data_IF_207514327655
#
_entry.id   IF_207514327655
#
_cell.length_a   1.000
_cell.length_b   1.000
_cell.length_c   1.000
_cell.angle_alpha   90.00
_cell.angle_beta   90.00
_cell.angle_gamma   90.00
#
_symmetry.space_group_name_H-M   'P 1'
#
loop_
_entity.id
_entity.type
_entity.pdbx_description
1 polymer ?
#
# COMPACT_ATOMS: atom_id res chain seq x y z
N UNK A 1 2.44 -23.31 12.89
CA UNK A 1 2.53 -21.54 13.55
C UNK A 1 0.86 -21.38 13.99
N UNK A 2 1.29 -21.84 15.08
CA UNK A 2 -0.54 -22.23 15.64
C UNK A 2 -1.77 -21.60 15.58
N UNK A 3 -1.30 -20.34 16.28
CA UNK A 3 -2.22 -18.91 16.41
C UNK A 3 -1.86 -17.55 16.43
N UNK A 4 -2.07 -17.04 16.21
CA UNK A 4 -1.95 -15.80 15.87
C UNK A 4 -3.03 -14.76 17.27
N UNK A 5 -2.67 -13.78 17.50
CA UNK A 5 -3.23 -13.09 18.81
C UNK A 5 -3.41 -11.68 18.07
N UNK A 6 -4.99 -10.86 17.87
CA UNK A 6 -4.80 -9.59 18.50
C UNK A 6 -6.10 -9.04 19.12
N UNK A 7 -5.99 -7.36 19.31
CA UNK A 7 -7.02 -7.57 19.57
C UNK A 7 -8.32 -6.57 18.89
N UNK A 8 -9.40 -6.75 18.78
CA UNK A 8 -10.07 -6.36 17.83
C UNK A 8 -11.27 -5.60 18.58
N UNK A 9 -12.30 -4.71 17.78
CA UNK A 9 -13.76 -4.33 19.39
C UNK A 9 -14.67 -5.27 18.89
N UNK A 10 -15.35 -5.45 20.07
CA UNK A 10 -16.24 -6.48 20.55
C UNK A 10 -17.60 -6.69 19.82
N UNK A 11 -17.91 -5.41 18.99
CA UNK A 11 -18.99 -5.06 18.57
C UNK A 11 -18.94 -5.19 17.07
N UNK A 12 -17.86 -5.63 16.28
CA UNK A 12 -17.53 -5.76 15.00
C UNK A 12 -17.27 -7.29 14.86
N UNK A 13 -17.23 -7.50 13.69
CA UNK A 13 -16.84 -8.94 13.15
C UNK A 13 -15.60 -8.53 12.68
N UNK A 14 -15.04 -9.80 13.48
CA UNK A 14 -13.33 -9.59 12.82
C UNK A 14 -12.92 -9.68 11.70
N UNK A 15 -12.67 -9.06 10.93
CA UNK A 15 -11.97 -8.42 9.33
C UNK A 15 -11.08 -9.67 9.28
N UNK A 16 -10.25 -10.46 10.09
CA UNK A 16 -9.44 -11.46 9.61
C UNK A 16 -9.47 -12.51 9.34
N UNK A 17 -10.84 -12.93 10.49
CA UNK A 17 -11.25 -14.73 10.65
C UNK A 17 -12.77 -14.30 10.09
N UNK A 18 -13.33 -13.97 9.96
CA UNK A 18 -15.09 -13.43 9.77
C UNK A 18 -15.67 -14.07 10.97
N UNK A 19 -15.28 -14.00 12.11
CA UNK A 19 -15.59 -14.66 13.47
C UNK A 19 -16.26 -13.44 13.44
N UNK A 20 -18.24 -13.85 14.20
CA UNK A 20 -18.83 -12.55 14.23
C UNK A 20 -18.80 -11.67 15.67
N UNK A 21 -19.41 -10.60 15.18
CA UNK A 21 -19.25 -9.42 16.50
C UNK A 21 -20.04 -10.45 18.06
N UNK A 22 -19.20 -10.31 19.09
CA UNK A 22 -19.82 -10.84 20.49
C UNK A 22 -20.40 -9.90 21.21
N UNK A 23 -21.73 -9.54 20.64
CA UNK A 23 -22.72 -8.72 21.62
C UNK A 23 -21.92 -7.17 22.06
N UNK A 24 -20.89 -6.90 22.19
CA UNK A 24 -20.31 -5.92 22.82
C UNK A 24 -20.94 -4.17 22.43
N UNK A 25 -20.65 -3.36 23.11
CA UNK A 25 -20.87 -1.77 23.40
C UNK A 25 -19.52 -1.19 22.84
N UNK A 26 -20.22 -0.43 22.01
CA UNK A 26 -19.04 0.95 21.28
C UNK A 26 -17.72 0.92 22.17
N UNK A 27 -17.11 0.38 21.90
CA UNK A 27 -15.53 0.84 22.87
C UNK A 27 -15.29 -0.09 23.69
N UNK A 28 -15.55 -1.46 23.72
CA UNK A 28 -15.45 -2.37 24.04
C UNK A 28 -14.70 -3.01 23.12
N UNK A 29 -13.49 -3.75 23.61
CA UNK A 29 -12.56 -4.34 23.08
C UNK A 29 -12.04 -5.73 23.47
N UNK A 30 -11.68 -6.67 22.54
CA UNK A 30 -11.36 -8.19 23.36
C UNK A 30 -10.04 -8.67 22.37
N UNK A 31 -9.50 -9.62 22.88
CA UNK A 31 -8.10 -10.57 22.74
C UNK A 31 -9.42 -11.47 21.67
N UNK A 32 -8.45 -12.00 20.13
CA UNK A 32 -8.96 -12.73 19.55
C UNK A 32 -7.64 -13.66 18.85
N UNK A 33 -7.79 -14.82 19.14
CA UNK A 33 -6.98 -15.92 18.38
C UNK A 33 -7.85 -16.64 17.04
N UNK A 34 -6.78 -16.97 16.52
CA UNK A 34 -7.20 -17.65 15.06
C UNK A 34 -5.78 -18.40 14.46
N UNK A 35 -5.47 -19.71 14.29
CA UNK A 35 -5.06 -20.06 13.08
C UNK A 35 -4.29 -18.71 12.19
N UNK A 36 -2.52 -18.91 12.07
CA UNK A 36 -2.47 -17.43 10.90
C UNK A 36 -2.40 -17.95 9.80
N UNK A 37 -2.25 -19.19 9.10
CA UNK A 37 -2.55 -19.56 7.97
C UNK A 37 -3.09 -20.89 8.51
N UNK A 38 -3.79 -21.18 7.12
CA UNK A 38 -4.32 -22.48 6.85
C UNK A 38 -3.28 -23.07 5.81
N UNK A 39 -2.38 -23.21 5.26
CA UNK A 39 -1.08 -23.55 4.02
C UNK A 39 -0.46 -23.97 5.52
N UNK A 40 -0.12 -23.78 6.58
CA UNK A 40 1.44 -24.20 7.63
C UNK A 40 2.35 -23.31 7.17
N UNK A 41 2.00 -22.12 5.85
CA UNK A 41 3.55 -21.66 5.76
C UNK A 41 3.41 -19.95 5.80
N UNK A 42 4.74 -19.35 5.86
CA UNK A 42 4.62 -17.99 6.17
C UNK A 42 5.81 -17.39 5.14
N UNK A 43 5.68 -16.15 4.76
CA UNK A 43 6.65 -15.41 4.50
C UNK A 43 7.37 -14.19 5.32
N UNK A 44 8.20 -14.65 4.95
CA UNK A 44 9.57 -13.32 5.68
C UNK A 44 9.41 -12.23 4.97
N UNK A 45 9.00 -11.21 5.36
CA UNK A 45 8.85 -9.86 5.14
C UNK A 45 9.55 -8.43 5.16
N UNK A 46 10.32 -9.02 7.03
CA UNK A 46 11.28 -7.99 6.88
C UNK A 46 13.02 -8.58 6.11
N UNK A 47 13.78 -7.33 6.42
CA UNK A 47 15.02 -7.89 5.92
C UNK A 47 15.87 -9.05 6.54
N UNK A 48 16.16 -9.70 4.90
CA UNK A 48 16.78 -11.04 6.16
C UNK A 48 18.23 -10.50 6.78
N UNK A 49 18.94 -9.60 6.17
CA UNK A 49 20.47 -9.32 7.23
C UNK A 49 19.95 -9.48 8.64
N UNK A 50 18.76 -9.16 8.96
CA UNK A 50 18.60 -8.90 10.28
C UNK A 50 18.53 -10.56 10.82
N UNK A 51 18.78 -11.30 10.13
CA UNK A 51 18.17 -13.40 10.50
C UNK A 51 19.65 -13.49 10.51
N UNK A 52 21.12 -13.27 9.82
CA UNK A 52 22.12 -13.77 10.08
C UNK A 52 23.35 -12.51 10.40
N UNK A 53 23.05 -11.23 10.76
CA UNK A 53 23.97 -10.19 10.91
C UNK A 53 24.55 -9.78 12.26
N UNK A 54 25.68 -9.03 12.33
CA UNK A 54 25.39 -8.42 13.74
C UNK A 54 25.03 -7.67 14.32
N UNK A 55 23.84 -6.78 13.16
CA UNK A 55 22.66 -5.69 13.57
C UNK A 55 21.24 -6.88 14.21
N UNK A 56 21.50 -7.89 13.64
CA UNK A 56 20.03 -8.64 13.81
C UNK A 56 20.07 -9.50 15.23
N UNK A 57 21.26 -9.28 16.07
CA UNK A 57 21.14 -9.52 17.60
C UNK A 57 21.06 -8.52 18.52
N UNK A 58 20.45 -7.15 17.81
CA UNK A 58 19.24 -6.57 18.52
C UNK A 58 17.95 -6.48 18.05
N UNK A 59 17.68 -7.46 17.46
CA UNK A 59 16.02 -7.39 16.96
C UNK A 59 15.91 -8.95 17.28
N UNK A 60 14.91 -9.52 18.01
CA UNK A 60 14.97 -10.72 18.52
C UNK A 60 13.64 -11.82 17.20
N UNK A 61 13.17 -10.27 16.86
CA UNK A 61 12.06 -10.82 16.22
C UNK A 61 11.85 -10.57 14.36
N UNK A 62 12.05 -10.88 13.49
CA UNK A 62 11.64 -11.27 12.30
C UNK A 62 10.15 -10.84 12.12
N UNK A 63 9.80 -10.00 10.86
CA UNK A 63 8.31 -9.79 10.19
C UNK A 63 8.24 -10.75 9.36
N UNK A 64 6.61 -11.57 9.75
CA UNK A 64 6.51 -12.79 8.57
C UNK A 64 4.73 -12.48 8.16
N UNK A 65 4.51 -12.59 6.87
CA UNK A 65 3.14 -12.37 6.25
C UNK A 65 2.78 -14.26 6.36
N UNK A 66 1.15 -14.20 6.89
CA UNK A 66 0.87 -15.72 6.35
C UNK A 66 0.88 -16.24 4.64
N UNK A 67 0.70 -17.19 4.74
CA UNK A 67 0.63 -17.68 3.06
C UNK A 67 -1.04 -18.02 3.35
N UNK A 68 -1.80 -18.15 2.81
CA UNK A 68 -3.10 -18.79 2.54
C UNK A 68 -3.65 -19.14 1.14
N UNK A 69 -4.45 -19.96 1.49
CA UNK A 69 -5.27 -20.57 0.48
C UNK A 69 -6.46 -19.67 -0.22
N UNK A 70 -6.07 -19.36 -1.48
CA UNK A 70 -6.95 -18.47 -2.03
C UNK A 70 -8.11 -18.88 -3.27
N UNK A 71 -8.00 -20.40 -3.12
CA UNK A 71 -9.03 -21.39 -3.84
C UNK A 71 -10.29 -21.21 -3.73
N UNK A 72 -9.80 -20.74 -2.18
CA UNK A 72 -11.83 -21.01 -1.54
C UNK A 72 -12.25 -19.36 -2.30
N UNK A 73 -11.25 -18.53 -2.79
CA UNK A 73 -12.07 -17.08 -3.39
C UNK A 73 -12.73 -17.21 -4.65
N UNK A 74 -13.32 -16.49 -5.02
CA UNK A 74 -14.51 -16.54 -6.65
C UNK A 74 -13.16 -16.47 -7.49
N UNK A 75 -13.18 -16.88 -8.43
CA UNK A 75 -12.34 -16.92 -9.96
C UNK A 75 -12.00 -15.70 -10.27
N UNK A 76 -12.90 -14.42 -10.38
CA UNK A 76 -12.20 -12.94 -10.54
C UNK A 76 -11.69 -12.67 -9.78
N UNK A 77 -11.43 -12.85 -8.62
CA UNK A 77 -10.68 -12.32 -7.12
C UNK A 77 -9.05 -13.18 -7.48
N UNK A 78 -9.38 -14.51 -7.77
CA UNK A 78 -8.18 -14.99 -8.02
C UNK A 78 -7.39 -14.08 -8.95
N UNK A 79 -7.88 -13.58 -10.22
CA UNK A 79 -7.53 -13.39 -11.20
C UNK A 79 -7.14 -11.92 -10.82
N UNK A 80 -7.64 -11.29 -10.07
CA UNK A 80 -7.51 -10.14 -9.54
C UNK A 80 -6.00 -9.99 -8.57
N UNK A 81 -6.26 -10.57 -7.94
CA UNK A 81 -4.39 -11.13 -7.73
C UNK A 81 -3.48 -11.28 -8.14
N UNK A 82 -3.51 -12.29 -9.44
CA UNK A 82 -2.62 -12.44 -10.03
C UNK A 82 -2.40 -11.52 -11.17
N UNK A 83 -3.00 -10.37 -11.28
CA UNK A 83 -3.04 -9.66 -12.14
C UNK A 83 -2.63 -7.96 -11.50
N UNK A 84 -2.21 -8.46 -9.90
CA UNK A 84 -1.71 -7.30 -8.67
C UNK A 84 -2.36 -5.98 -9.17
N UNK A 85 -3.81 -6.47 -9.09
CA UNK A 85 -4.97 -5.11 -8.70
C UNK A 85 -5.13 -5.36 -7.30
N UNK A 86 -5.33 -6.33 -6.48
CA UNK A 86 -5.27 -6.32 -5.10
C UNK A 86 -4.59 -6.24 -4.67
N UNK A 87 -3.79 -5.35 -3.53
CA UNK A 87 -2.80 -4.56 -3.03
C UNK A 87 -2.73 -5.86 -1.32
N UNK A 88 -3.67 -6.34 -1.33
CA UNK A 88 -3.47 -6.87 0.39
C UNK A 88 -3.38 -8.12 0.19
N UNK A 89 -3.02 -8.99 -1.26
CA UNK A 89 -1.94 -10.35 -1.47
C UNK A 89 -1.20 -10.30 -2.66
N UNK A 90 -0.34 -11.04 -2.91
CA UNK A 90 0.48 -11.26 -3.35
C UNK A 90 0.92 -13.00 -3.70
N UNK A 91 0.47 -13.00 -5.34
CA UNK A 91 0.20 -14.50 -5.62
C UNK A 91 1.80 -15.29 -5.82
N UNK A 92 1.47 -16.80 -5.01
CA UNK A 92 2.67 -17.14 -4.74
C UNK A 92 3.15 -18.05 -5.97
N UNK A 93 4.03 -17.31 -6.84
CA UNK A 93 4.15 -18.58 -8.04
C UNK A 93 4.85 -19.51 -8.43
N UNK A 94 4.94 -19.87 -7.17
CA UNK A 94 6.06 -21.42 -6.92
C UNK A 94 5.67 -21.55 -5.46
N UNK A 95 4.75 -22.33 -5.14
CA UNK A 95 4.02 -22.65 -4.00
C UNK A 95 4.63 -23.85 -3.36
N UNK A 96 4.98 -24.18 -2.04
CA UNK A 96 5.64 -25.97 -1.79
C UNK A 96 5.33 -26.90 -2.29
N UNK A 97 3.46 -26.35 -2.30
CA UNK A 97 3.10 -27.40 -2.91
C UNK A 97 2.39 -27.53 -4.50
N UNK A 98 2.50 -28.42 -4.81
CA UNK A 98 2.13 -28.30 -6.29
C UNK A 98 0.87 -28.32 -6.25
N UNK A 99 0.79 -27.04 -7.50
CA UNK A 99 -1.20 -27.22 -7.69
C UNK A 99 -2.01 -26.17 -6.89
N UNK A 100 -0.99 -26.20 -5.32
CA UNK A 100 -1.59 -25.14 -4.51
C UNK A 100 -2.01 -23.61 -5.39
N UNK A 101 -3.29 -23.00 -4.65
CA UNK A 101 -3.77 -21.79 -4.92
C UNK A 101 -3.18 -20.75 -4.29
N UNK A 102 -2.30 -20.46 -3.49
CA UNK A 102 -1.57 -19.94 -2.83
C UNK A 102 -1.06 -18.41 -2.62
N UNK A 103 -1.50 -17.26 -1.66
CA UNK A 103 -0.62 -16.06 -1.91
C UNK A 103 -0.49 -15.92 -0.25
N UNK A 104 0.68 -14.67 -0.73
CA UNK A 104 0.80 -14.17 0.71
C UNK A 104 -0.02 -12.90 1.05
N UNK A 105 -1.12 -12.96 2.62
CA UNK A 105 -1.58 -12.22 2.85
C UNK A 105 -1.14 -10.86 3.55
N UNK A 106 -1.09 -9.78 2.76
CA UNK A 106 -0.62 -9.04 3.87
C UNK A 106 -1.29 -7.89 4.54
N UNK A 107 -2.19 -8.17 4.79
CA UNK A 107 -3.39 -7.84 5.84
C UNK A 107 -2.77 -8.03 7.19
N UNK A 108 -2.25 -9.11 7.56
CA UNK A 108 -1.60 -9.06 8.83
C UNK A 108 0.02 -9.52 9.13
N UNK A 109 0.74 -8.65 9.85
CA UNK A 109 2.49 -8.63 9.68
C UNK A 109 2.68 -9.20 11.10
N UNK A 110 2.92 -10.45 11.50
CA UNK A 110 3.35 -10.83 12.22
C UNK A 110 4.94 -10.92 13.42
N UNK A 111 5.43 -10.55 14.44
CA UNK A 111 6.77 -11.13 15.21
C UNK A 111 7.10 -12.54 15.31
N UNK A 112 7.45 -12.94 14.61
CA UNK A 112 8.17 -14.31 14.46
C UNK A 112 9.43 -14.34 15.25
N UNK A 113 10.11 -15.37 16.47
CA UNK A 113 11.24 -15.09 17.13
C UNK A 113 12.01 -15.64 15.73
N UNK A 114 13.00 -14.79 15.75
CA UNK A 114 14.62 -15.93 15.02
C UNK A 114 14.83 -17.22 15.26
N UNK A 115 14.62 -17.08 16.69
CA UNK A 115 15.48 -18.99 16.99
C UNK A 115 14.25 -19.97 16.06
N UNK A 116 13.19 -19.27 16.19
CA UNK A 116 12.66 -20.59 15.57
C UNK A 116 12.44 -20.39 13.73
N UNK A 117 12.91 -19.17 13.70
CA UNK A 117 13.40 -19.66 11.98
C UNK A 117 15.01 -20.31 11.60
N UNK A 118 15.65 -20.44 12.51
CA UNK A 118 17.00 -20.53 12.60
C UNK A 118 16.63 -22.04 12.40
N UNK A 119 15.69 -22.60 12.97
CA UNK A 119 15.39 -23.86 13.29
C UNK A 119 14.76 -24.93 12.13
N UNK A 120 14.34 -23.70 11.06
CA UNK A 120 13.69 -24.07 9.73
C UNK A 120 14.59 -24.06 8.21
N UNK A 121 14.28 -25.05 7.30
CA UNK A 121 14.98 -24.87 6.23
C UNK A 121 13.75 -23.86 5.40
N UNK A 122 14.58 -22.73 4.50
CA UNK A 122 13.89 -21.82 3.86
C UNK A 122 13.05 -22.46 2.69
N UNK A 123 12.43 -22.02 2.47
CA UNK A 123 11.64 -22.92 1.14
C UNK A 123 11.59 -22.08 0.06
N UNK A 124 11.65 -21.92 -1.73
CA UNK A 124 11.58 -20.84 -2.62
C UNK A 124 9.81 -20.88 -2.46
N UNK A 125 9.38 -20.20 -2.60
CA UNK A 125 7.98 -19.67 -2.66
C UNK A 125 7.73 -18.71 -4.31
N UNK A 126 8.26 -18.16 -4.68
CA UNK A 126 8.51 -17.86 -6.02
C UNK A 126 9.34 -18.20 -7.14
N UNK A 127 8.75 -18.05 -8.40
CA UNK A 127 9.67 -18.96 -9.63
C UNK A 127 10.36 -18.10 -9.97
N UNK A 128 10.65 -16.91 -9.90
CA UNK A 128 11.62 -15.87 -10.66
C UNK A 128 11.72 -14.97 -9.44
N UNK A 129 13.23 -13.65 -9.07
CA UNK A 129 13.39 -12.94 -8.38
C UNK A 129 12.36 -12.03 -8.70
N UNK A 130 11.62 -11.66 -10.17
CA UNK A 130 10.85 -10.35 -10.23
C UNK A 130 9.45 -11.18 -9.46
N UNK A 131 9.02 -11.70 -9.35
CA UNK A 131 7.83 -12.14 -8.71
C UNK A 131 8.66 -11.99 -6.84
N UNK A 132 9.52 -12.23 -6.36
CA UNK A 132 9.85 -11.66 -5.11
C UNK A 132 10.22 -10.27 -4.84
N UNK A 133 10.55 -9.44 -6.30
CA UNK A 133 10.67 -7.85 -6.18
C UNK A 133 9.08 -7.22 -6.00
N UNK A 134 7.94 -7.82 -6.46
CA UNK A 134 6.61 -7.56 -6.68
C UNK A 134 6.45 -7.49 -5.27
N UNK A 135 6.52 -9.09 -4.26
CA UNK A 135 6.62 -8.69 -3.36
C UNK A 135 7.04 -7.31 -1.95
N UNK A 136 8.03 -7.31 -2.36
CA UNK A 136 8.68 -6.19 -1.73
C UNK A 136 8.53 -4.77 -2.36
N UNK A 137 7.74 -4.46 -3.44
CA UNK A 137 7.49 -3.27 -3.96
C UNK A 137 5.65 -2.93 -3.02
N UNK A 138 4.87 -4.46 -3.14
CA UNK A 138 3.78 -4.14 -2.30
C UNK A 138 3.96 -4.13 -0.98
N UNK A 139 4.71 -4.42 -0.22
CA UNK A 139 4.95 -4.25 1.16
C UNK A 139 5.34 -2.63 1.28
N UNK A 140 6.38 -2.18 0.63
CA UNK A 140 6.89 -1.06 0.40
C UNK A 140 5.87 -0.15 0.66
N UNK A 141 4.85 -0.21 -0.55
CA UNK A 141 3.81 0.71 -0.60
C UNK A 141 2.84 0.50 0.38
N UNK A 142 2.22 -0.48 1.19
CA UNK A 142 1.72 -0.89 1.97
C UNK A 142 2.25 0.19 3.41
N UNK A 143 3.45 -0.47 4.14
CA UNK A 143 4.10 0.52 4.74
C UNK A 143 4.42 1.93 4.60
N UNK A 144 4.31 2.47 3.32
CA UNK A 144 4.85 3.68 3.18
C UNK A 144 3.61 4.56 3.09
N UNK A 145 2.35 3.78 2.90
CA UNK A 145 1.40 4.81 3.12
C UNK A 145 1.00 5.76 3.94
N UNK A 146 1.32 7.04 3.06
CA UNK A 146 1.12 8.16 4.39
C UNK A 146 -0.31 8.11 5.08
N UNK A 147 -0.08 8.27 6.37
CA UNK A 147 -1.56 8.72 6.69
C UNK A 147 -2.33 9.98 6.42
N UNK A 148 -2.93 9.96 5.57
CA UNK A 148 -3.99 10.59 4.69
C UNK A 148 -5.64 10.82 5.33
N UNK A 149 -6.30 12.16 5.91
CA UNK A 149 -7.78 11.98 5.66
C UNK A 149 -8.47 11.20 4.79
N UNK A 150 -9.69 10.10 5.25
CA UNK A 150 -10.25 9.39 3.92
C UNK A 150 -10.77 9.89 2.92
N UNK A 151 -11.10 11.55 2.99
CA UNK A 151 -11.98 12.06 1.73
C UNK A 151 -10.70 12.40 0.61
N UNK A 152 -9.37 12.21 0.70
CA UNK A 152 -8.30 12.36 -0.37
C UNK A 152 -7.52 11.20 -0.20
N UNK A 153 -7.34 10.56 0.97
CA UNK A 153 -7.08 8.93 0.42
C UNK A 153 -7.75 7.68 -0.47
N UNK A 154 -9.25 8.26 -0.46
CA UNK A 154 -9.74 6.81 -1.06
C UNK A 154 -10.02 8.12 -2.44
N UNK A 155 -10.92 8.55 -2.67
CA UNK A 155 -11.81 9.17 -3.87
C UNK A 155 -10.74 9.97 -4.46
N UNK A 156 -10.01 11.03 -3.85
CA UNK A 156 -8.68 12.12 -4.85
C UNK A 156 -7.78 11.25 -5.45
N UNK A 157 -7.01 9.88 -4.59
CA UNK A 157 -6.05 9.43 -4.74
C UNK A 157 -6.13 8.67 -5.95
N UNK A 158 -7.27 7.73 -5.47
CA UNK A 158 -7.57 6.70 -6.41
C UNK A 158 -7.63 7.42 -7.74
N UNK A 159 -8.44 8.30 -8.07
CA UNK A 159 -9.37 9.22 -9.36
C UNK A 159 -7.98 9.71 -9.89
N UNK A 160 -6.99 10.26 -9.65
CA UNK A 160 -5.62 10.60 -9.88
C UNK A 160 -4.87 9.75 -10.56
N UNK A 161 -5.01 8.31 -9.64
CA UNK A 161 -4.35 7.10 -10.16
C UNK A 161 -4.87 7.02 -11.59
N UNK A 162 -6.33 6.51 -11.70
CA UNK A 162 -6.53 6.19 -12.79
C UNK A 162 -6.65 7.05 -13.51
N UNK A 163 -6.46 8.40 -13.58
CA UNK A 163 -6.44 9.77 -14.52
C UNK A 163 -5.14 9.02 -15.28
N UNK A 164 -3.61 8.78 -14.50
CA UNK A 164 -2.60 8.60 -15.03
C UNK A 164 -2.69 7.13 -15.56
N UNK A 165 -3.38 6.31 -15.07
CA UNK A 165 -2.78 4.83 -15.85
C UNK A 165 -3.70 4.85 -17.30
N UNK A 166 -4.45 5.51 -17.17
CA UNK A 166 -5.58 6.06 -18.59
C UNK A 166 -4.22 6.34 -19.51
N UNK A 167 -3.99 7.93 -18.89
CA UNK A 167 -2.62 8.77 -20.11
C UNK A 167 -1.99 8.20 -20.36
N UNK A 168 -0.77 7.62 -19.79
CA UNK A 168 0.47 6.26 -20.21
C UNK A 168 -0.17 5.67 -20.92
N UNK A 169 -1.55 5.17 -21.36
CA UNK A 169 -1.51 4.31 -22.46
C UNK A 169 -2.07 5.30 -23.49
N UNK A 170 -2.23 6.47 -23.62
CA UNK A 170 -2.27 7.13 -24.97
C UNK A 170 -2.40 8.63 -24.81
N UNK A 171 -1.71 9.14 -23.91
CA UNK A 171 -1.27 10.72 -24.34
C UNK A 171 0.32 10.73 -24.14
N UNK A 172 0.81 11.50 -24.51
CA UNK A 172 2.25 11.69 -24.40
C UNK A 172 2.77 12.90 -23.37
N UNK A 173 2.02 13.49 -22.73
CA UNK A 173 2.42 14.66 -21.11
C UNK A 173 2.40 13.79 -19.90
N UNK A 174 1.91 12.60 -19.92
CA UNK A 174 2.14 11.54 -19.45
C UNK A 174 3.59 11.35 -18.69
N UNK A 175 4.03 10.90 -20.12
CA UNK A 175 5.21 10.34 -19.66
C UNK A 175 6.75 11.49 -19.06
N UNK A 176 5.96 12.73 -19.17
CA UNK A 176 6.67 13.58 -18.58
C UNK A 176 6.15 14.26 -16.91
N UNK A 177 5.37 13.71 -16.59
CA UNK A 177 4.73 13.53 -15.03
C UNK A 177 5.54 12.69 -13.93
N UNK A 178 6.72 13.28 -13.47
CA UNK A 178 7.49 12.26 -12.33
C UNK A 178 6.68 11.94 -11.28
N UNK A 179 5.76 12.77 -10.57
CA UNK A 179 5.35 12.86 -8.81
C UNK A 179 4.15 13.34 -9.29
N UNK A 180 3.19 13.30 -8.36
CA UNK A 180 1.99 13.59 -7.79
C UNK A 180 2.14 13.63 -6.32
N UNK A 181 2.10 14.93 -5.79
CA UNK A 181 2.37 15.03 -4.18
C UNK A 181 1.05 16.10 -3.64
N UNK A 182 0.48 15.63 -2.41
CA UNK A 182 -0.34 16.28 -1.59
C UNK A 182 0.02 17.25 -0.71
N UNK A 183 0.27 18.20 -1.14
CA UNK A 183 0.86 19.85 -0.56
C UNK A 183 -0.54 19.91 1.07
N UNK A 184 -0.08 19.41 2.12
CA UNK A 184 -1.16 20.03 3.22
C UNK A 184 -0.78 21.71 3.49
N UNK A 185 -1.39 22.74 2.77
CA UNK A 185 -1.57 23.90 3.00
C UNK A 185 -1.69 24.69 5.01
N UNK A 186 -3.27 24.27 4.94
CA UNK A 186 -3.29 24.07 6.53
C UNK A 186 -3.95 22.83 7.23
N UNK A 187 -3.47 22.43 8.60
CA UNK A 187 -4.12 21.68 9.04
C UNK A 187 -2.96 20.45 9.14
N UNK A 188 -2.96 19.14 9.60
CA UNK A 188 -2.10 18.18 9.46
C UNK A 188 -2.90 16.80 8.60
N UNK A 189 -2.26 15.69 8.02
CA UNK A 189 -2.50 14.97 6.99
C UNK A 189 -3.62 14.43 7.82
N UNK A 190 -4.02 14.02 8.99
CA UNK A 190 -4.51 13.11 9.25
C UNK A 190 -6.00 14.07 9.20
N UNK A 191 -5.82 15.40 9.83
CA UNK A 191 -6.93 16.70 10.04
C UNK A 191 -6.93 17.85 9.12
N UNK A 192 -6.49 17.74 7.82
CA UNK A 192 -6.41 18.86 6.54
C UNK A 192 -7.24 19.77 6.88
N UNK A 193 -7.08 20.97 6.88
CA UNK A 193 -8.05 22.42 6.78
C UNK A 193 -7.74 22.99 5.25
N UNK A 194 -6.82 22.76 4.50
CA UNK A 194 -6.52 23.48 3.20
C UNK A 194 -5.55 22.19 2.61
N UNK A 195 -5.86 21.83 0.92
CA UNK A 195 -4.52 21.30 0.71
C UNK A 195 -4.52 21.98 -0.88
N UNK A 196 -3.22 21.56 -1.19
CA UNK A 196 -2.78 22.02 -2.95
C UNK A 196 -2.50 20.22 -3.48
N UNK A 197 -2.71 19.97 -4.43
CA UNK A 197 -2.15 19.09 -5.74
C UNK A 197 -0.86 19.62 -6.23
N UNK A 198 0.79 19.04 -5.95
CA UNK A 198 1.80 19.37 -6.57
C UNK A 198 1.68 18.37 -7.54
N UNK A 199 1.93 18.88 -8.78
CA UNK A 199 2.51 17.98 -10.04
C UNK A 199 3.80 18.23 -10.39
N UNK A 200 4.69 17.18 -10.13
CA UNK A 200 6.31 17.40 -10.54
C UNK A 200 6.49 16.73 -11.90
N UNK A 201 7.27 17.55 -13.00
CA UNK A 201 7.54 17.07 -13.90
C UNK A 201 8.76 17.70 -14.44
N UNK A 202 9.33 16.57 -15.49
CA UNK A 202 10.73 16.97 -16.12
C UNK A 202 10.45 18.43 -16.79
N UNK A 203 9.71 18.69 -18.06
CA UNK A 203 9.55 19.76 -18.65
C UNK A 203 8.45 20.58 -18.24
N UNK A 204 8.55 21.93 -18.36
CA UNK A 204 7.52 23.09 -18.15
C UNK A 204 5.95 22.61 -18.89
N UNK A 205 5.60 22.24 -18.28
CA UNK A 205 3.95 21.76 -19.06
C UNK A 205 3.02 23.34 -19.59
N UNK A 206 2.60 23.49 -20.81
CA UNK A 206 1.57 24.17 -21.07
C UNK A 206 0.41 23.96 -20.99
N UNK A 207 -0.69 25.07 -21.49
CA UNK A 207 -1.91 24.83 -20.96
C UNK A 207 -2.77 23.55 -21.36
N UNK A 208 -2.04 23.13 -22.28
CA UNK A 208 -2.64 21.42 -22.88
C UNK A 208 -2.30 20.31 -21.91
N UNK A 209 -1.26 20.17 -21.49
CA UNK A 209 -0.51 19.53 -20.38
C UNK A 209 -0.95 19.24 -19.09
N UNK A 210 -1.95 20.74 -18.81
CA UNK A 210 -2.51 20.92 -17.51
C UNK A 210 -3.79 20.37 -17.18
N UNK A 211 -4.23 20.83 -18.56
CA UNK A 211 -5.85 21.14 -18.04
C UNK A 211 -6.37 19.78 -17.81
N UNK A 212 -5.48 18.24 -18.45
CA UNK A 212 -7.02 17.18 -17.49
C UNK A 212 -6.03 17.05 -16.08
N UNK A 213 -4.83 17.20 -15.98
CA UNK A 213 -4.73 17.49 -14.08
C UNK A 213 -5.57 18.39 -13.40
N UNK A 214 -5.77 19.74 -14.03
CA UNK A 214 -6.59 20.89 -13.37
C UNK A 214 -8.12 20.28 -13.08
N UNK A 215 -8.76 19.95 -14.37
CA UNK A 215 -9.71 19.48 -14.65
C UNK A 215 -10.41 18.34 -13.75
N UNK A 216 -9.45 17.46 -13.57
CA UNK A 216 -9.42 16.05 -12.60
C UNK A 216 -9.27 16.96 -11.29
N UNK A 217 -8.44 17.64 -10.90
CA UNK A 217 -8.37 18.04 -9.67
C UNK A 217 -9.67 19.11 -8.81
N UNK A 218 -10.29 19.84 -10.03
CA UNK A 218 -11.24 20.67 -9.92
C UNK A 218 -12.59 19.71 -9.53
N UNK A 219 -12.78 18.76 -9.90
CA UNK A 219 -13.99 17.62 -9.71
C UNK A 219 -14.15 17.38 -8.38
N UNK A 220 -13.07 17.49 -7.65
CA UNK A 220 -12.83 16.71 -6.11
C UNK A 220 -13.54 18.37 -5.51
N UNK A 221 -13.97 19.42 -5.58
CA UNK A 221 -13.86 20.58 -5.01
C UNK A 221 -14.87 20.26 -4.05
N UNK A 222 -16.10 19.68 -4.47
CA UNK A 222 -17.15 19.21 -3.98
C UNK A 222 -17.13 18.28 -2.56
N UNK A 223 -16.56 17.35 -2.90
CA UNK A 223 -16.39 16.40 -2.07
C UNK A 223 -15.55 16.84 -0.91
N UNK A 224 -14.25 17.51 -1.08
CA UNK A 224 -12.96 17.78 -0.33
C UNK A 224 -14.40 19.13 0.87
N UNK A 225 -14.78 19.93 0.07
CA UNK A 225 -15.94 20.79 0.63
C UNK A 225 -16.62 20.18 1.64
N UNK A 226 -17.32 19.43 1.36
CA UNK A 226 -18.28 18.92 1.98
C UNK A 226 -17.45 17.98 3.57
N UNK A 227 -16.36 17.40 3.60
CA UNK A 227 -15.58 16.84 4.61
C UNK A 227 -14.93 18.43 5.54
N UNK A 228 -14.97 19.45 4.95
CA UNK A 228 -14.41 20.74 5.66
C UNK A 228 -13.56 20.77 5.18
N UNK A 229 -12.85 19.87 4.21
CA UNK A 229 -11.61 20.31 3.55
C UNK A 229 -11.26 21.47 2.38
N UNK A 230 -10.79 22.67 2.48
CA UNK A 230 -10.91 23.92 1.40
C UNK A 230 -9.44 23.42 0.60
N UNK A 231 -9.84 23.64 -0.65
CA UNK A 231 -9.13 23.29 -1.77
C UNK A 231 -8.36 24.78 -2.39
N UNK A 232 -6.74 24.56 -2.76
CA UNK A 232 -6.28 25.31 -3.54
C UNK A 232 -6.15 25.02 -5.18
N UNK A 233 -5.81 25.73 -5.75
CA UNK A 233 -5.31 26.25 -7.15
C UNK A 233 -4.11 25.06 -7.24
N UNK A 234 -3.88 24.03 -8.35
CA UNK A 234 -2.95 22.85 -8.62
C UNK A 234 -1.27 23.61 -8.98
N UNK A 235 -0.16 23.46 -8.08
CA UNK A 235 0.65 23.71 -8.30
C UNK A 235 1.52 22.65 -9.31
N UNK A 236 2.30 22.86 -9.93
CA UNK A 236 3.19 22.60 -11.54
C UNK A 236 4.13 23.08 -11.33
N UNK A 237 5.58 22.34 -11.01
CA UNK A 237 6.71 22.45 -10.69
C UNK A 237 7.56 21.61 -11.65
N UNK A 238 8.48 22.23 -12.31
CA UNK A 238 9.69 21.24 -12.74
C UNK A 238 10.54 20.40 -11.25
N UNK A 239 10.78 19.72 -11.54
CA UNK A 239 11.81 18.61 -10.66
C UNK A 239 12.81 19.65 -9.63
N UNK A 240 13.58 20.24 -10.99
CA UNK A 240 14.68 21.48 -10.48
C UNK A 240 14.40 22.41 -9.96
N UNK A 241 12.60 22.65 -9.69
CA UNK A 241 12.16 23.71 -9.33
C UNK A 241 11.58 23.63 -7.98
N UNK A 242 11.30 22.30 -7.65
CA UNK A 242 10.85 22.16 -6.73
C UNK A 242 11.49 22.30 -4.93
N UNK A 243 11.29 23.37 -4.21
CA UNK A 243 11.68 23.33 -3.33
C UNK A 243 11.93 22.68 -1.99
N UNK A 244 13.18 22.04 -1.80
CA UNK A 244 13.46 20.35 -0.97
C UNK A 244 12.42 20.46 0.26
N UNK A 245 12.33 21.60 0.63
CA UNK A 245 11.15 21.98 1.96
C UNK A 245 9.87 21.48 1.97
N UNK A 246 9.09 22.00 0.84
CA UNK A 246 8.42 21.88 -0.26
C UNK A 246 8.03 19.84 -0.35
N UNK A 247 9.05 19.45 -0.79
CA UNK A 247 9.17 18.24 -1.05
C UNK A 247 9.34 17.36 -0.11
N UNK A 248 9.68 17.80 1.07
CA UNK A 248 9.63 16.93 2.00
C UNK A 248 8.70 17.33 2.60
N UNK A 249 7.91 18.29 2.77
CA UNK A 249 6.68 18.72 3.59
C UNK A 249 5.39 17.81 3.30
N UNK A 250 5.20 17.60 1.33
CA UNK A 250 4.01 17.08 1.03
C UNK A 250 4.43 15.39 1.29
N UNK A 251 3.53 14.80 0.93
CA UNK A 251 2.86 13.79 0.78
C UNK A 251 3.08 12.63 -0.63
N UNK A 252 3.37 11.84 -1.16
CA UNK A 252 3.61 11.17 -1.94
C UNK A 252 2.05 10.67 -2.38
N UNK A 253 1.86 10.77 -3.79
CA UNK A 253 0.69 10.25 -4.13
C UNK A 253 1.14 8.93 -5.16
N UNK A 254 1.19 7.95 -4.49
CA UNK A 254 1.61 6.34 -4.76
C UNK A 254 0.57 6.28 -6.25
N UNK A 255 1.46 6.50 -7.30
CA UNK A 255 0.93 5.99 -9.08
C UNK A 255 1.61 4.68 -9.36
N UNK A 256 1.15 4.15 -9.50
CA UNK A 256 2.37 2.46 -9.99
C UNK A 256 2.58 2.65 -11.44
N UNK A 257 1.95 3.21 -12.32
CA UNK A 257 2.52 3.77 -13.45
C UNK A 257 3.61 4.60 -13.90
N UNK A 258 3.65 5.61 -12.79
CA UNK A 258 4.72 6.40 -12.58
C UNK A 258 5.70 6.02 -12.15
N UNK A 259 7.35 6.00 -12.76
CA UNK A 259 8.36 5.57 -12.15
C UNK A 259 8.86 5.76 -11.06
N UNK A 260 9.54 5.61 -10.01
CA UNK A 260 10.03 5.89 -8.90
C UNK A 260 10.99 6.87 -9.16
N UNK A 261 10.54 8.20 -9.42
CA UNK A 261 11.72 8.89 -9.86
C UNK A 261 13.29 8.75 -9.92
N UNK A 262 13.48 8.61 -11.63
CA UNK A 262 14.81 8.53 -11.75
C UNK A 262 15.51 9.62 -11.49
N UNK A 263 15.92 9.78 -10.81
CA UNK A 263 16.65 11.17 -10.82
C UNK A 263 18.11 11.11 -11.20
N UNK A 264 18.25 11.17 -12.64
CA UNK A 264 19.24 10.88 -13.36
C UNK A 264 20.15 12.36 -13.04
#
# INVERSE_FOLDING_TARGET
>A
MDRGAWIVPAWVDDPVTGEPAADGALGEVRARSAPLSDSGYAAVVSQTCDIAGGPGMRHPLVQACPVRDISVFSTEKVQQIKDHQLSDYVWLSEPPVPGAVWAVDLRAIVPVSKGLLAAQEPVVGFASIEDELILGQRLASKLGRPAVHDALAGPVFEALRKLISKAKKSQDWCDDVEQLRLEIVEGTTLYPKRVRLLVLTDVRFGPSEKKPLRDEWKSHRKSLNAAGITWEPIHFLTVDKCPVRLYRASVPIEAPTLERGRFA
#
